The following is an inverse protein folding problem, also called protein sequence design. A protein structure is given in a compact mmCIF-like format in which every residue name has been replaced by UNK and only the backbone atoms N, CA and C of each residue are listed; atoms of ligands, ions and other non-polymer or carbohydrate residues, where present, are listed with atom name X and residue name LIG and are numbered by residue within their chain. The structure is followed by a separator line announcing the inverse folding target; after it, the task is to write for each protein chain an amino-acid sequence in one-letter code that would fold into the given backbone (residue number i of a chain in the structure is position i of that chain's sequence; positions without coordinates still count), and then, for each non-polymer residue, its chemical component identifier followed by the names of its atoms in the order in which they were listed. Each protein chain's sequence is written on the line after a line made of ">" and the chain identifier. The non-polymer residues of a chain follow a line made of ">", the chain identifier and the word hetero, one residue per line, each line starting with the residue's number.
data_IF_238877591172
#
_entry.id   IF_238877591172
#
_cell.length_a   1.000
_cell.length_b   1.000
_cell.length_c   1.000
_cell.angle_alpha   90.00
_cell.angle_beta   90.00
_cell.angle_gamma   90.00
#
_symmetry.space_group_name_H-M   'P 1'
#
loop_
_entity.id
_entity.type
_entity.pdbx_description
1 polymer ?
2 non-polymer ?
3 non-polymer ?
4 water ?
#
# COMPACT_ATOMS: atom_id res chain seq x y z
N UNK A 2 -3.28 -18.88 -8.59
CA UNK A 2 -3.59 -18.41 -7.21
C UNK A 2 -3.30 -16.89 -7.12
N UNK A 3 -3.94 -16.18 -6.19
CA UNK A 3 -3.68 -14.77 -6.02
C UNK A 3 -2.21 -14.54 -5.74
N UNK A 4 -1.59 -15.50 -5.07
CA UNK A 4 -0.18 -15.34 -4.73
C UNK A 4 0.66 -14.97 -5.92
N UNK A 5 0.34 -15.53 -7.09
CA UNK A 5 1.18 -15.28 -8.27
C UNK A 5 0.57 -14.28 -9.26
N UNK A 6 -0.52 -13.64 -8.91
CA UNK A 6 -1.16 -12.69 -9.79
C UNK A 6 -1.20 -11.27 -9.30
N UNK A 7 -0.99 -11.03 -8.01
CA UNK A 7 -1.03 -9.68 -7.48
C UNK A 7 0.37 -9.31 -6.97
N UNK A 8 0.84 -8.14 -7.37
CA UNK A 8 2.13 -7.61 -6.91
C UNK A 8 1.89 -6.82 -5.67
N UNK A 9 2.65 -7.15 -4.63
CA UNK A 9 2.56 -6.42 -3.38
C UNK A 9 3.44 -5.16 -3.47
N UNK A 10 3.01 -4.11 -2.81
CA UNK A 10 3.73 -2.86 -2.85
C UNK A 10 3.75 -2.19 -1.50
N UNK A 11 4.92 -2.02 -0.92
CA UNK A 11 5.04 -1.22 0.28
C UNK A 11 5.22 0.26 -0.13
N UNK A 12 4.30 1.10 0.29
CA UNK A 12 4.39 2.54 0.04
C UNK A 12 5.23 3.14 1.17
N UNK A 13 6.51 3.31 0.90
CA UNK A 13 7.46 3.71 1.90
C UNK A 13 7.66 5.18 2.02
N UNK A 14 7.16 5.97 1.09
CA UNK A 14 7.26 7.42 1.25
C UNK A 14 7.79 8.09 0.01
N UNK A 15 7.04 9.09 -0.48
CA UNK A 15 7.43 9.88 -1.63
C UNK A 15 8.17 11.10 -1.11
N UNK A 16 8.84 11.84 -1.98
CA UNK A 16 9.54 13.04 -1.54
C UNK A 16 8.57 14.03 -0.89
N UNK A 23 14.85 8.93 9.01
CA UNK A 23 13.74 9.66 8.42
C UNK A 23 12.48 8.85 8.35
N UNK A 24 12.29 8.14 7.24
CA UNK A 24 11.11 7.33 7.09
C UNK A 24 10.84 6.73 8.49
N UNK A 25 9.73 7.11 9.14
CA UNK A 25 9.36 6.56 10.46
C UNK A 25 9.17 5.05 10.38
N UNK A 26 8.88 4.61 9.17
CA UNK A 26 8.78 3.20 8.90
C UNK A 26 10.09 2.50 9.18
N UNK A 27 11.19 3.22 9.38
CA UNK A 27 12.45 2.54 9.71
C UNK A 27 12.58 2.14 11.19
N UNK A 28 11.71 2.65 12.04
CA UNK A 28 11.76 2.38 13.47
C UNK A 28 11.36 0.96 13.69
N UNK A 29 11.99 0.35 14.68
CA UNK A 29 11.81 -1.05 14.98
C UNK A 29 10.68 -1.30 15.94
N UNK A 30 9.85 -2.28 15.58
CA UNK A 30 8.77 -2.79 16.42
C UNK A 30 9.16 -4.24 16.72
N UNK A 31 9.38 -4.57 18.00
CA UNK A 31 9.78 -5.89 18.38
C UNK A 31 10.99 -6.37 17.55
N UNK A 32 11.93 -5.46 17.30
CA UNK A 32 13.18 -5.79 16.64
C UNK A 32 13.22 -5.76 15.13
N UNK A 33 12.07 -5.49 14.52
CA UNK A 33 11.94 -5.47 13.09
C UNK A 33 11.34 -4.15 12.67
N UNK A 34 11.98 -3.49 11.71
CA UNK A 34 11.45 -2.23 11.23
C UNK A 34 10.00 -2.26 10.73
N UNK A 35 9.20 -1.26 11.06
CA UNK A 35 7.81 -1.23 10.70
C UNK A 35 7.60 -1.60 9.27
N UNK A 36 8.40 -1.08 8.36
CA UNK A 36 8.16 -1.31 6.93
C UNK A 36 8.38 -2.76 6.59
N UNK A 37 9.27 -3.42 7.32
CA UNK A 37 9.55 -4.84 7.04
C UNK A 37 8.45 -5.77 7.58
N UNK A 38 7.73 -5.36 8.67
CA UNK A 38 6.52 -6.00 9.10
C UNK A 38 5.58 -6.00 7.93
N UNK A 39 5.36 -4.88 7.31
CA UNK A 39 4.43 -4.82 6.19
C UNK A 39 4.95 -5.70 5.02
N UNK A 40 6.20 -5.53 4.65
CA UNK A 40 6.76 -6.30 3.53
C UNK A 40 6.64 -7.80 3.80
N UNK A 41 6.95 -8.24 5.01
CA UNK A 41 6.88 -9.65 5.36
C UNK A 41 5.43 -10.17 5.29
N UNK A 42 4.49 -9.36 5.77
CA UNK A 42 3.08 -9.76 5.69
C UNK A 42 2.70 -9.89 4.20
N UNK A 43 3.10 -8.93 3.36
CA UNK A 43 2.74 -9.06 1.94
C UNK A 43 3.42 -10.28 1.29
N UNK A 44 4.68 -10.57 1.69
CA UNK A 44 5.41 -11.67 1.10
C UNK A 44 4.92 -13.04 1.50
N UNK A 45 4.21 -13.15 2.60
CA UNK A 45 3.59 -14.41 2.99
C UNK A 45 2.43 -14.73 2.06
N UNK A 46 1.79 -13.68 1.58
CA UNK A 46 0.60 -13.86 0.74
C UNK A 46 0.87 -13.76 -0.77
N UNK A 47 1.95 -13.12 -1.16
CA UNK A 47 2.25 -12.77 -2.55
C UNK A 47 3.67 -13.07 -2.92
N UNK A 48 3.90 -13.60 -4.13
CA UNK A 48 5.23 -14.00 -4.57
C UNK A 48 6.14 -12.82 -4.82
N UNK A 49 5.58 -11.83 -5.50
CA UNK A 49 6.39 -10.69 -6.00
C UNK A 49 5.91 -9.46 -5.29
N UNK A 50 6.86 -8.83 -4.56
CA UNK A 50 6.60 -7.69 -3.74
C UNK A 50 7.74 -6.66 -3.91
N UNK A 51 7.37 -5.44 -4.11
CA UNK A 51 8.29 -4.31 -4.34
C UNK A 51 8.01 -3.19 -3.34
N UNK A 52 8.95 -2.23 -3.28
CA UNK A 52 8.80 -1.09 -2.39
C UNK A 52 8.88 0.18 -3.21
N UNK A 53 7.94 1.10 -3.00
CA UNK A 53 7.98 2.43 -3.58
C UNK A 53 8.68 3.33 -2.54
N UNK A 54 9.88 3.80 -2.87
CA UNK A 54 10.70 4.61 -1.93
C UNK A 54 11.46 5.64 -2.74
N UNK A 55 11.68 6.79 -2.11
CA UNK A 55 12.42 7.88 -2.73
C UNK A 55 13.58 8.35 -1.83
N UNK A 56 13.73 7.68 -0.69
CA UNK A 56 14.83 7.89 0.26
C UNK A 56 15.25 6.53 0.82
N UNK A 57 16.47 6.42 1.29
CA UNK A 57 16.95 5.19 1.90
C UNK A 57 16.78 3.97 0.97
N UNK A 58 16.84 4.21 -0.33
CA UNK A 58 16.59 3.14 -1.28
C UNK A 58 17.46 1.92 -0.99
N UNK A 59 18.73 2.12 -0.66
CA UNK A 59 19.64 1.03 -0.36
C UNK A 59 19.16 0.13 0.81
N UNK A 60 18.51 0.71 1.81
CA UNK A 60 18.02 -0.07 2.92
C UNK A 60 16.90 -1.02 2.51
N UNK A 61 15.94 -0.51 1.75
CA UNK A 61 14.84 -1.32 1.32
C UNK A 61 15.38 -2.37 0.40
N UNK A 62 16.23 -1.95 -0.53
CA UNK A 62 16.76 -2.88 -1.52
C UNK A 62 17.55 -3.97 -0.87
N UNK A 63 18.24 -3.65 0.23
CA UNK A 63 19.05 -4.62 0.87
C UNK A 63 18.36 -5.86 1.47
N UNK A 64 17.02 -5.76 1.67
CA UNK A 64 16.25 -6.82 2.13
C UNK A 64 15.82 -7.77 0.98
N UNK A 65 16.26 -7.52 -0.25
CA UNK A 65 15.90 -8.41 -1.34
C UNK A 65 14.71 -7.89 -2.05
N UNK A 66 14.35 -6.62 -1.90
CA UNK A 66 13.17 -6.08 -2.55
C UNK A 66 13.57 -5.06 -3.60
N UNK A 67 12.91 -5.12 -4.74
CA UNK A 67 13.11 -4.12 -5.78
C UNK A 67 12.46 -2.79 -5.37
N UNK A 68 13.18 -1.70 -5.59
CA UNK A 68 12.70 -0.36 -5.28
C UNK A 68 12.32 0.40 -6.50
N UNK A 69 11.11 0.91 -6.44
CA UNK A 69 10.55 1.76 -7.47
C UNK A 69 10.51 3.18 -6.96
N UNK A 70 11.24 4.04 -7.66
CA UNK A 70 11.23 5.45 -7.35
C UNK A 70 10.16 6.16 -8.14
N UNK A 71 9.71 7.26 -7.57
CA UNK A 71 8.58 7.95 -8.13
C UNK A 71 8.75 8.50 -9.46
N UNK A 72 7.55 8.82 -9.97
CA UNK A 72 7.37 9.97 -10.82
C UNK A 72 6.89 10.09 -12.22
N UNK A 73 7.95 10.43 -12.91
CA UNK A 73 8.06 11.10 -14.16
C UNK A 73 7.93 12.59 -13.81
N UNK A 74 6.85 12.96 -13.12
CA UNK A 74 6.51 14.38 -12.96
C UNK A 74 6.53 15.07 -11.59
N UNK A 75 6.92 14.40 -10.52
CA UNK A 75 6.93 15.10 -9.24
C UNK A 75 5.48 15.30 -8.72
N UNK A 76 4.60 14.33 -8.92
CA UNK A 76 3.24 14.44 -8.37
C UNK A 76 3.28 14.24 -6.88
N UNK A 77 2.29 14.78 -6.21
CA UNK A 77 2.17 14.67 -4.76
C UNK A 77 1.39 13.48 -4.27
N UNK A 78 1.81 13.02 -3.10
CA UNK A 78 1.07 12.03 -2.31
C UNK A 78 1.11 10.57 -2.72
N UNK A 79 0.33 9.77 -1.99
CA UNK A 79 0.31 8.34 -2.25
C UNK A 79 -0.10 8.00 -3.66
N UNK A 80 -0.99 8.78 -4.28
CA UNK A 80 -1.45 8.41 -5.62
C UNK A 80 -0.27 8.41 -6.58
N UNK A 81 0.61 9.37 -6.39
CA UNK A 81 1.82 9.48 -7.18
C UNK A 81 2.67 8.23 -7.13
N UNK A 82 2.83 7.64 -5.94
CA UNK A 82 3.57 6.40 -5.80
C UNK A 82 2.82 5.25 -6.49
N UNK A 83 1.49 5.21 -6.33
CA UNK A 83 0.71 4.15 -6.98
C UNK A 83 0.94 4.23 -8.49
N UNK A 84 0.87 5.42 -9.06
CA UNK A 84 1.00 5.55 -10.48
C UNK A 84 2.40 5.20 -10.92
N UNK A 85 3.40 5.62 -10.15
CA UNK A 85 4.78 5.29 -10.44
C UNK A 85 5.03 3.79 -10.53
N UNK A 86 4.44 3.07 -9.59
CA UNK A 86 4.53 1.63 -9.56
C UNK A 86 3.82 1.00 -10.76
N UNK A 87 2.62 1.45 -11.13
CA UNK A 87 1.97 0.89 -12.30
C UNK A 87 2.76 1.19 -13.58
N UNK A 88 3.40 2.35 -13.66
CA UNK A 88 4.19 2.71 -14.84
C UNK A 88 5.46 1.91 -14.98
N UNK A 89 5.93 1.33 -13.86
CA UNK A 89 7.24 0.66 -13.83
C UNK A 89 7.20 -0.82 -13.54
N UNK A 90 6.00 -1.35 -13.36
CA UNK A 90 5.81 -2.77 -13.08
C UNK A 90 4.73 -3.29 -14.02
N UNK A 91 4.91 -4.52 -14.49
CA UNK A 91 4.00 -5.11 -15.45
C UNK A 91 2.75 -5.88 -14.90
N UNK A 92 2.60 -6.16 -13.63
CA UNK A 92 1.32 -6.86 -13.37
C UNK A 92 -0.05 -6.23 -13.70
N UNK A 93 -1.09 -7.06 -13.69
CA UNK A 93 -2.46 -6.56 -13.79
C UNK A 93 -2.94 -5.98 -12.45
N UNK A 94 -2.53 -6.58 -11.35
CA UNK A 94 -3.03 -6.22 -10.05
C UNK A 94 -1.95 -5.87 -9.06
N UNK A 95 -2.22 -4.85 -8.25
CA UNK A 95 -1.34 -4.41 -7.20
C UNK A 95 -2.05 -4.28 -5.87
N UNK A 96 -1.39 -4.72 -4.79
CA UNK A 96 -1.89 -4.54 -3.42
C UNK A 96 -0.91 -3.61 -2.74
N UNK A 97 -1.34 -2.38 -2.57
CA UNK A 97 -0.56 -1.36 -1.91
C UNK A 97 -0.81 -1.35 -0.42
N UNK A 98 0.22 -1.02 0.36
CA UNK A 98 0.04 -0.81 1.79
C UNK A 98 1.13 0.15 2.26
N UNK A 99 0.77 1.11 3.10
CA UNK A 99 1.79 1.97 3.69
C UNK A 99 2.70 1.22 4.69
N UNK A 100 3.81 1.90 5.00
CA UNK A 100 4.88 1.35 5.83
C UNK A 100 4.60 1.25 7.30
N UNK A 101 3.50 1.80 7.78
CA UNK A 101 3.28 1.95 9.21
C UNK A 101 2.09 1.22 9.77
N UNK A 102 1.62 0.21 9.04
CA UNK A 102 0.49 -0.60 9.49
C UNK A 102 0.99 -2.02 9.62
N UNK A 103 1.76 -2.33 10.65
CA UNK A 103 2.49 -3.58 10.74
C UNK A 103 1.72 -4.86 10.98
N UNK A 104 0.45 -4.74 11.39
CA UNK A 104 -0.34 -5.87 11.74
C UNK A 104 -1.34 -6.30 10.65
N UNK A 105 -1.13 -5.85 9.42
CA UNK A 105 -2.06 -6.21 8.36
C UNK A 105 -2.23 -7.71 8.33
N UNK A 106 -3.46 -8.14 8.07
CA UNK A 106 -3.83 -9.55 8.23
C UNK A 106 -3.37 -10.46 7.11
N UNK A 107 -3.29 -11.76 7.42
CA UNK A 107 -2.77 -12.75 6.49
C UNK A 107 -3.73 -13.02 5.29
N UNK A 108 -4.96 -12.56 5.41
CA UNK A 108 -5.97 -12.74 4.38
C UNK A 108 -6.32 -11.43 3.70
N UNK A 109 -5.40 -10.46 3.78
CA UNK A 109 -5.63 -9.12 3.20
C UNK A 109 -6.01 -9.22 1.72
N UNK A 110 -5.14 -9.85 0.92
CA UNK A 110 -5.34 -9.93 -0.53
C UNK A 110 -6.61 -10.72 -0.87
N UNK A 111 -6.82 -11.86 -0.20
CA UNK A 111 -7.97 -12.70 -0.49
C UNK A 111 -9.28 -11.98 -0.18
N UNK A 112 -9.36 -11.33 0.96
CA UNK A 112 -10.59 -10.66 1.33
C UNK A 112 -10.88 -9.46 0.46
N UNK A 113 -9.89 -8.65 0.18
CA UNK A 113 -10.05 -7.53 -0.74
C UNK A 113 -10.50 -8.08 -2.10
N UNK A 114 -9.86 -9.10 -2.61
CA UNK A 114 -10.28 -9.60 -3.89
C UNK A 114 -11.67 -10.20 -3.90
N UNK A 115 -11.99 -10.94 -2.84
CA UNK A 115 -13.29 -11.58 -2.78
C UNK A 115 -14.40 -10.57 -2.75
N UNK A 116 -14.16 -9.43 -2.13
CA UNK A 116 -15.15 -8.37 -1.91
C UNK A 116 -15.11 -7.27 -2.97
N UNK A 117 -14.36 -7.49 -4.03
CA UNK A 117 -14.25 -6.45 -5.04
C UNK A 117 -15.55 -6.24 -5.81
N UNK A 118 -16.36 -7.28 -5.98
CA UNK A 118 -17.65 -7.03 -6.70
C UNK A 118 -17.42 -6.41 -8.09
N UNK A 119 -16.40 -6.97 -8.73
CA UNK A 119 -15.99 -6.60 -10.07
C UNK A 119 -15.47 -5.19 -10.29
N UNK A 120 -15.22 -4.48 -9.20
CA UNK A 120 -14.64 -3.13 -9.24
C UNK A 120 -13.12 -3.19 -9.53
N UNK A 121 -12.57 -2.17 -10.15
CA UNK A 121 -11.15 -2.14 -10.49
C UNK A 121 -10.31 -1.68 -9.32
N UNK A 122 -10.92 -1.22 -8.21
CA UNK A 122 -10.15 -0.85 -7.03
C UNK A 122 -11.01 -1.00 -5.76
N UNK A 123 -10.34 -1.44 -4.66
CA UNK A 123 -11.04 -1.56 -3.38
C UNK A 123 -10.04 -1.23 -2.35
N UNK A 124 -10.52 -0.71 -1.21
CA UNK A 124 -9.61 -0.36 -0.13
C UNK A 124 -10.24 -0.81 1.18
N UNK A 125 -9.45 -0.81 2.23
CA UNK A 125 -9.91 -1.28 3.54
C UNK A 125 -10.65 -0.22 4.33
N UNK A 126 -11.76 -0.65 4.92
CA UNK A 126 -12.42 0.12 5.99
C UNK A 126 -12.32 -0.76 7.24
N UNK A 127 -11.77 -0.23 8.33
CA UNK A 127 -11.50 -1.07 9.51
C UNK A 127 -12.63 -1.13 10.51
N UNK A 128 -13.77 -0.54 10.17
CA UNK A 128 -14.90 -0.46 11.08
C UNK A 128 -15.05 0.95 11.63
N UNK A 129 -13.93 1.66 11.75
CA UNK A 129 -13.93 3.04 12.21
C UNK A 129 -13.59 4.03 11.12
N UNK A 130 -12.64 3.66 10.26
CA UNK A 130 -12.30 4.59 9.22
C UNK A 130 -11.77 3.90 7.98
N UNK A 131 -11.71 4.66 6.91
CA UNK A 131 -11.09 4.20 5.67
C UNK A 131 -9.58 4.26 5.73
N UNK A 132 -8.95 3.31 5.03
CA UNK A 132 -7.52 3.26 4.83
C UNK A 132 -7.34 3.15 3.31
N UNK A 133 -7.50 4.25 2.60
CA UNK A 133 -7.52 4.22 1.14
C UNK A 133 -6.21 3.85 0.52
N UNK A 134 -5.11 3.92 1.25
CA UNK A 134 -3.82 3.48 0.72
C UNK A 134 -3.54 2.01 0.98
N UNK A 135 -4.47 1.30 1.60
CA UNK A 135 -4.39 -0.15 1.69
C UNK A 135 -5.40 -0.62 0.67
N UNK A 136 -4.91 -0.79 -0.55
CA UNK A 136 -5.81 -0.94 -1.68
C UNK A 136 -5.36 -1.98 -2.69
N UNK A 137 -6.35 -2.65 -3.25
CA UNK A 137 -6.14 -3.62 -4.33
C UNK A 137 -6.58 -2.91 -5.58
N UNK A 138 -5.63 -2.75 -6.50
CA UNK A 138 -5.81 -1.90 -7.67
C UNK A 138 -5.53 -2.62 -8.99
N UNK A 139 -6.45 -2.55 -9.95
CA UNK A 139 -6.22 -3.10 -11.28
C UNK A 139 -5.52 -2.06 -12.11
N UNK A 140 -4.54 -2.46 -12.94
CA UNK A 140 -3.84 -1.44 -13.68
C UNK A 140 -4.67 -0.72 -14.74
N UNK A 141 -5.88 -1.19 -15.00
CA UNK A 141 -6.76 -0.47 -15.94
C UNK A 141 -7.03 0.95 -15.53
N UNK A 142 -6.85 1.28 -14.25
CA UNK A 142 -7.08 2.65 -13.85
C UNK A 142 -5.84 3.52 -13.92
N UNK A 143 -4.76 3.00 -14.50
CA UNK A 143 -3.56 3.79 -14.74
C UNK A 143 -3.86 5.07 -15.53
N UNK A 144 -4.58 5.00 -16.66
CA UNK A 144 -4.87 6.22 -17.41
C UNK A 144 -5.70 7.24 -16.62
N UNK A 145 -6.71 6.77 -15.91
CA UNK A 145 -7.53 7.66 -15.11
C UNK A 145 -6.70 8.34 -14.06
N UNK A 146 -5.79 7.59 -13.41
CA UNK A 146 -4.93 8.16 -12.39
C UNK A 146 -4.00 9.24 -12.93
N UNK A 147 -3.41 8.95 -14.08
CA UNK A 147 -2.56 9.90 -14.74
C UNK A 147 -3.39 11.19 -15.02
N UNK A 148 -4.57 11.03 -15.60
CA UNK A 148 -5.37 12.20 -15.92
C UNK A 148 -5.71 13.01 -14.63
N UNK A 149 -6.04 12.30 -13.57
CA UNK A 149 -6.40 12.92 -12.31
C UNK A 149 -5.28 13.76 -11.73
N UNK A 150 -4.07 13.21 -11.75
CA UNK A 150 -2.92 13.87 -11.21
C UNK A 150 -2.49 15.02 -12.13
N UNK A 151 -2.60 14.81 -13.43
CA UNK A 151 -2.25 15.89 -14.35
C UNK A 151 -3.19 17.07 -14.16
N UNK A 152 -4.42 16.82 -13.77
CA UNK A 152 -5.39 17.88 -13.55
C UNK A 152 -5.12 18.66 -12.25
N UNK A 153 -4.13 18.24 -11.47
CA UNK A 153 -3.82 18.86 -10.19
C UNK A 153 -4.55 18.31 -8.96
N UNK A 154 -5.28 17.20 -9.12
CA UNK A 154 -6.06 16.58 -8.05
C UNK A 154 -5.17 15.65 -7.25
N UNK A 155 -5.45 15.49 -5.96
CA UNK A 155 -4.62 14.70 -5.04
C UNK A 155 -5.36 13.78 -4.06
N UNK A 156 -6.65 14.01 -3.85
CA UNK A 156 -7.40 13.24 -2.84
C UNK A 156 -7.52 11.77 -3.23
N UNK A 157 -7.06 10.88 -2.36
CA UNK A 157 -7.03 9.45 -2.61
C UNK A 157 -8.42 8.81 -2.74
N UNK A 158 -9.21 8.86 -1.69
CA UNK A 158 -10.53 8.25 -1.75
C UNK A 158 -11.41 8.84 -2.86
N UNK A 159 -11.36 10.15 -3.12
CA UNK A 159 -12.12 10.72 -4.21
C UNK A 159 -11.74 10.04 -5.52
N UNK A 160 -10.44 9.92 -5.74
CA UNK A 160 -9.99 9.23 -6.95
C UNK A 160 -10.52 7.79 -6.97
N UNK A 161 -10.32 7.06 -5.88
CA UNK A 161 -10.76 5.67 -5.90
C UNK A 161 -12.28 5.51 -6.13
N UNK A 162 -13.09 6.42 -5.59
CA UNK A 162 -14.54 6.39 -5.88
C UNK A 162 -14.84 6.70 -7.34
N UNK A 163 -14.12 7.66 -7.91
CA UNK A 163 -14.31 8.10 -9.29
C UNK A 163 -13.96 6.99 -10.27
N UNK A 164 -13.04 6.11 -9.86
CA UNK A 164 -12.65 4.95 -10.65
C UNK A 164 -13.65 3.81 -10.56
N UNK A 165 -14.63 3.94 -9.67
CA UNK A 165 -15.63 2.91 -9.50
C UNK A 165 -15.38 1.98 -8.31
N UNK A 166 -14.49 2.37 -7.43
CA UNK A 166 -14.16 1.55 -6.28
C UNK A 166 -15.03 1.70 -5.06
N UNK A 167 -14.78 0.84 -4.08
CA UNK A 167 -15.49 0.92 -2.84
C UNK A 167 -14.63 0.34 -1.73
N UNK A 168 -15.06 0.62 -0.51
CA UNK A 168 -14.41 0.12 0.70
C UNK A 168 -14.88 -1.29 1.02
N UNK A 169 -14.00 -2.07 1.66
CA UNK A 169 -14.28 -3.43 2.03
C UNK A 169 -14.17 -3.52 3.54
N UNK A 170 -15.20 -4.09 4.17
CA UNK A 170 -15.28 -4.18 5.62
C UNK A 170 -14.29 -5.18 6.20
N UNK A 171 -13.36 -4.68 7.02
CA UNK A 171 -12.44 -5.53 7.80
C UNK A 171 -12.66 -5.29 9.32
N UNK A 172 -13.87 -4.89 9.69
CA UNK A 172 -14.20 -4.54 11.11
C UNK A 172 -13.95 -5.74 12.04
N UNK A 173 -13.97 -6.96 11.52
CA UNK A 173 -13.68 -8.15 12.34
C UNK A 173 -12.19 -8.46 12.53
N UNK A 174 -11.30 -7.71 11.87
CA UNK A 174 -9.87 -8.00 11.97
C UNK A 174 -9.25 -7.01 12.91
N UNK A 175 -9.35 -7.44 14.19
CA UNK A 175 -9.00 -6.66 15.39
C UNK A 175 -7.58 -6.10 15.45
N UNK A 176 -7.56 -4.78 15.40
CA UNK A 176 -6.38 -4.02 15.54
C UNK A 176 -5.42 -4.35 14.43
N UNK A 177 -5.92 -4.97 13.33
CA UNK A 177 -4.98 -5.32 12.22
C UNK A 177 -4.48 -4.08 11.41
N UNK A 178 -5.21 -3.00 11.54
CA UNK A 178 -5.02 -1.80 10.79
C UNK A 178 -4.61 -0.63 11.66
N UNK A 179 -4.13 -0.94 12.86
CA UNK A 179 -3.51 0.08 13.66
C UNK A 179 -2.38 0.73 12.91
N UNK A 180 -2.29 2.04 12.96
CA UNK A 180 -1.15 2.64 12.28
C UNK A 180 -0.27 3.28 13.34
N UNK A 181 1.01 3.11 13.16
CA UNK A 181 1.97 3.68 14.13
C UNK A 181 2.34 5.06 13.61
N UNK A 182 1.71 6.09 14.14
CA UNK A 182 1.92 7.47 13.71
C UNK A 182 3.28 8.07 14.16
N UNK A 183 3.66 7.75 15.38
CA UNK A 183 4.85 8.31 16.03
C UNK A 183 5.61 7.29 16.86
N UNK A 184 6.82 7.65 17.26
CA UNK A 184 7.55 6.87 18.26
C UNK A 184 6.77 6.59 19.53
N UNK A 185 6.01 7.57 20.00
CA UNK A 185 5.15 7.35 21.15
C UNK A 185 4.08 6.26 20.96
N UNK A 186 3.41 6.25 19.82
CA UNK A 186 2.41 5.23 19.57
C UNK A 186 3.15 3.89 19.51
N UNK A 187 4.33 3.90 18.89
CA UNK A 187 5.10 2.68 18.74
C UNK A 187 5.35 2.08 20.10
N UNK A 188 5.60 2.91 21.11
CA UNK A 188 5.76 2.37 22.48
C UNK A 188 4.49 1.72 23.06
N UNK A 189 3.29 2.14 22.64
CA UNK A 189 2.07 1.50 23.14
C UNK A 189 1.97 0.06 22.61
N UNK A 190 2.71 -0.22 21.53
CA UNK A 190 2.67 -1.52 20.87
C UNK A 190 3.87 -2.48 21.13
N UNK A 191 5.00 -1.94 21.59
CA UNK A 191 6.14 -2.78 21.83
C UNK A 191 5.65 -3.94 22.68
N UNK A 192 6.18 -5.12 22.40
CA UNK A 192 5.77 -6.35 23.06
C UNK A 192 6.53 -6.55 24.38
X LIG B 1 10.23 -10.57 -4.48
X LIG B 1 11.31 -11.14 -4.81
X LIG B 1 9.51 -10.15 -5.40
X LIG B 1 9.85 -10.35 -3.05
X LIG C 1 9.85 -10.44 -7.40
#
# INVERSE_FOLDING_TARGET
>A
MNLMTTITGVVLAGGKARRMGGVDKGLLELNGKPLWQHVADALMTQLSHVVVNANRHQEIYQASGLKVIEDSLADYPGPLAGMLSVMQQEAGEWFLFCPCDTPYIPPDLAARLNHQRKDAPVVWVHDGERDHPTIALVNRAIEPLLLEYLQAGERRVMVFMRLAGGHAVDFSDHKDAFVNVNTPEELARWQEKR
>B hetero
1 ACT C O OXT CH3
>C hetero
1 ZN ZN
#
